data_IF_597780112232
#
_entry.id   IF_597780112232
#
_cell.length_a   1.000
_cell.length_b   1.000
_cell.length_c   1.000
_cell.angle_alpha   90.00
_cell.angle_beta   90.00
_cell.angle_gamma   90.00
#
_symmetry.space_group_name_H-M   'P 1'
#
loop_
_entity.id
_entity.type
_entity.pdbx_description
1 polymer ?
#
# COMPACT_ATOMS: atom_id res chain seq x y z
N UNK A 1 -6.95 0.89 31.89
CA UNK A 1 -5.22 0.47 32.07
C UNK A 1 -5.16 0.83 30.57
N UNK A 2 -4.05 2.12 30.77
CA UNK A 2 -3.29 2.82 29.95
C UNK A 2 -2.89 1.80 29.01
N UNK A 3 -3.28 1.46 27.55
CA UNK A 3 -2.36 1.01 26.82
C UNK A 3 -0.77 2.01 26.37
N UNK A 4 0.20 0.68 26.64
CA UNK A 4 1.65 1.30 26.50
C UNK A 4 1.60 1.39 24.57
N UNK A 5 1.76 2.71 24.47
CA UNK A 5 2.23 2.94 22.91
C UNK A 5 3.19 2.46 22.58
N UNK A 6 3.61 0.93 21.66
CA UNK A 6 5.14 0.56 21.35
C UNK A 6 5.68 1.34 20.81
N UNK A 7 6.62 2.22 21.38
CA UNK A 7 7.62 2.89 20.68
C UNK A 7 8.46 2.27 20.22
N UNK A 8 9.28 2.14 19.17
CA UNK A 8 10.35 2.01 18.74
C UNK A 8 11.43 3.53 18.54
N UNK A 9 12.65 3.10 19.11
CA UNK A 9 13.56 4.56 18.91
C UNK A 9 14.38 3.88 17.84
N UNK A 10 14.54 5.56 16.79
CA UNK A 10 15.16 5.15 14.76
C UNK A 10 15.59 6.27 15.30
N UNK A 11 17.00 6.99 14.49
CA UNK A 11 17.58 7.29 14.16
C UNK A 11 17.39 8.30 12.56
N UNK A 12 17.30 9.28 12.52
CA UNK A 12 17.32 10.08 11.39
C UNK A 12 18.17 10.90 11.03
N UNK A 13 18.54 11.09 9.62
CA UNK A 13 19.52 11.81 9.43
C UNK A 13 18.79 13.34 8.38
N UNK A 14 19.19 14.23 9.12
CA UNK A 14 18.69 15.67 9.05
C UNK A 14 19.77 16.37 8.20
N UNK A 15 19.19 17.55 6.84
CA UNK A 15 20.63 18.12 6.58
C UNK A 15 20.67 19.37 7.75
N UNK A 16 21.82 19.96 8.21
CA UNK A 16 21.88 21.06 9.60
C UNK A 16 21.28 22.06 9.58
N UNK A 17 20.78 22.98 7.82
CA UNK A 17 19.66 23.83 8.01
C UNK A 17 18.56 23.36 8.10
N UNK A 18 17.65 22.58 7.61
CA UNK A 18 16.59 21.37 8.28
C UNK A 18 16.30 21.50 9.64
N UNK A 19 17.73 20.59 10.24
CA UNK A 19 17.28 21.00 11.66
C UNK A 19 17.73 22.31 12.91
N UNK A 20 17.95 23.36 11.96
CA UNK A 20 18.33 24.72 12.72
C UNK A 20 16.84 25.21 12.27
N UNK A 21 16.34 25.15 11.28
CA UNK A 21 14.89 25.77 11.08
C UNK A 21 13.79 24.86 11.85
N UNK A 22 13.75 23.80 12.21
CA UNK A 22 13.08 22.94 12.89
C UNK A 22 13.17 23.41 14.61
N UNK A 23 14.21 23.72 14.58
CA UNK A 23 14.61 23.83 15.94
C UNK A 23 13.71 24.82 16.44
N UNK A 24 13.54 26.35 15.50
CA UNK A 24 13.04 27.58 15.66
C UNK A 24 11.29 27.13 15.80
N UNK A 25 11.29 26.71 15.31
CA UNK A 25 9.30 26.40 14.55
C UNK A 25 9.53 25.30 16.20
N UNK A 26 10.34 24.89 16.55
CA UNK A 26 9.81 24.08 17.95
C UNK A 26 9.56 24.97 18.90
N UNK A 27 10.51 25.87 19.21
CA UNK A 27 10.61 27.12 19.99
C UNK A 27 9.13 27.91 20.05
N UNK A 28 9.25 28.21 18.78
CA UNK A 28 7.50 29.18 18.22
C UNK A 28 6.97 28.47 19.04
N UNK A 29 6.70 27.43 19.07
CA UNK A 29 5.58 26.42 19.33
C UNK A 29 5.45 25.96 21.07
N UNK A 30 6.32 26.49 21.90
CA UNK A 30 6.83 25.73 23.46
C UNK A 30 6.90 24.54 23.36
N UNK A 31 7.53 23.68 22.33
CA UNK A 31 7.49 22.42 22.28
C UNK A 31 9.37 22.34 22.01
N UNK A 32 9.33 21.19 22.43
CA UNK A 32 11.09 20.73 22.30
C UNK A 32 10.99 20.23 21.12
N UNK A 33 12.09 20.11 20.38
CA UNK A 33 12.55 19.78 18.79
C UNK A 33 12.24 18.13 18.39
N UNK A 34 12.49 17.49 19.98
CA UNK A 34 12.11 16.28 19.55
C UNK A 34 10.84 15.49 19.63
N UNK A 35 9.81 16.56 20.35
CA UNK A 35 8.23 16.19 20.57
C UNK A 35 7.68 16.95 19.04
N UNK A 36 8.24 18.10 18.90
CA UNK A 36 7.54 18.91 17.74
C UNK A 36 7.86 17.92 16.23
N UNK A 37 8.93 17.35 15.76
CA UNK A 37 9.50 16.39 15.03
C UNK A 37 8.40 15.05 15.01
N UNK A 38 8.09 14.24 16.28
CA UNK A 38 7.57 13.19 16.07
C UNK A 38 5.76 13.62 15.61
N UNK A 39 5.55 14.92 16.63
CA UNK A 39 4.23 15.15 16.08
C UNK A 39 4.02 15.48 14.16
N UNK A 40 4.98 16.47 13.79
CA UNK A 40 5.01 16.63 12.82
C UNK A 40 4.90 14.92 11.99
N UNK A 41 5.57 14.05 12.51
CA UNK A 41 5.60 12.49 11.76
C UNK A 41 3.92 11.78 11.92
N UNK A 42 3.56 12.07 13.05
CA UNK A 42 2.59 10.85 13.41
C UNK A 42 1.65 11.91 12.51
N UNK A 43 1.60 12.99 12.77
CA UNK A 43 0.21 13.39 12.22
C UNK A 43 -0.16 13.81 10.39
N UNK A 44 1.66 13.36 9.91
CA UNK A 44 1.71 12.75 8.14
C UNK A 44 0.93 11.42 7.75
N UNK A 45 1.79 10.68 9.01
CA UNK A 45 1.00 9.15 8.98
C UNK A 45 -0.07 9.17 8.76
N UNK A 46 -1.05 9.61 10.53
CA UNK A 46 -2.16 9.87 9.93
C UNK A 46 -2.97 10.56 8.68
N UNK A 47 -2.69 11.31 8.33
CA UNK A 47 -3.31 12.14 7.13
C UNK A 47 -2.81 11.42 5.66
N UNK A 48 -2.20 9.96 5.51
CA UNK A 48 -2.47 9.36 4.66
C UNK A 48 -3.22 8.26 4.83
N UNK A 49 -4.15 7.75 4.47
CA UNK A 49 -4.64 6.58 4.24
C UNK A 49 -3.96 5.81 2.93
N UNK A 50 -2.91 5.21 3.31
CA UNK A 50 -2.26 4.31 2.45
C UNK A 50 -3.17 2.84 2.26
N UNK A 51 -4.53 3.26 1.25
CA UNK A 51 -5.28 2.11 0.96
C UNK A 51 -5.00 1.41 0.07
N UNK A 52 -4.02 0.24 0.41
CA UNK A 52 -3.67 -0.58 -0.56
C UNK A 52 -4.65 -1.63 -0.81
N UNK A 53 -5.41 -1.16 -2.17
CA UNK A 53 -6.49 -1.77 -2.45
C UNK A 53 -6.17 -3.25 -2.99
N UNK A 54 -6.89 -4.34 -2.37
CA UNK A 54 -6.32 -5.80 -3.29
C UNK A 54 -6.82 -6.07 -4.99
N UNK A 55 -7.70 -4.69 -4.97
CA UNK A 55 -8.42 -4.57 -6.59
C UNK A 55 -7.33 -4.21 -7.64
N UNK A 56 -6.52 -5.58 -8.20
CA UNK A 56 -5.59 -5.07 -9.33
C UNK A 56 -5.89 -4.28 -10.52
N UNK A 57 -6.66 -3.83 -10.51
CA UNK A 57 -7.58 -3.14 -11.71
C UNK A 57 -7.19 -1.74 -11.65
N UNK A 58 -6.61 -0.86 -12.70
CA UNK A 58 -5.84 0.24 -12.34
C UNK A 58 -7.33 0.72 -12.73
N UNK A 59 -8.60 0.62 -12.87
CA UNK A 59 -9.14 1.39 -13.27
C UNK A 59 -10.27 1.53 -12.31
N UNK A 60 -9.88 0.49 -11.27
CA UNK A 60 -11.26 0.56 -9.90
C UNK A 60 -12.41 -0.83 -10.49
N UNK A 61 -12.09 -1.36 -11.21
CA UNK A 61 -13.20 -2.27 -11.76
C UNK A 61 -13.78 -3.02 -10.76
N UNK A 62 -15.43 -3.03 -9.77
CA UNK A 62 -15.68 -3.63 -9.24
C UNK A 62 -16.18 -5.06 -9.44
N UNK A 63 -15.61 -5.60 -10.87
CA UNK A 63 -15.68 -7.00 -10.91
C UNK A 63 -14.47 -7.93 -9.83
N UNK A 64 -13.31 -7.09 -9.49
CA UNK A 64 -12.32 -7.79 -8.71
C UNK A 64 -12.67 -7.28 -7.38
N UNK A 65 -13.93 -6.65 -6.77
CA UNK A 65 -13.70 -6.58 -5.26
C UNK A 65 -14.76 -7.96 -5.04
N UNK A 66 -15.39 -8.65 -5.76
CA UNK A 66 -16.14 -9.57 -5.71
C UNK A 66 -14.97 -11.19 -5.58
N UNK A 67 -15.27 -11.69 -4.26
CA UNK A 67 -14.72 -12.45 -3.56
C UNK A 67 -14.53 -13.64 -4.34
N UNK A 68 -15.43 -14.30 -5.24
CA UNK A 68 -15.57 -15.29 -6.30
C UNK A 68 -14.83 -15.14 -7.02
N UNK A 69 -14.64 -13.70 -7.75
CA UNK A 69 -14.09 -13.68 -8.92
C UNK A 69 -12.66 -13.44 -8.76
N UNK A 70 -12.32 -13.36 -7.44
CA UNK A 70 -10.73 -12.99 -6.68
C UNK A 70 -10.32 -14.62 -6.85
N UNK A 71 -11.16 -15.34 -6.18
CA UNK A 71 -11.25 -16.51 -6.32
C UNK A 71 -10.73 -17.65 -7.48
N UNK A 72 -11.53 -17.08 -8.64
CA UNK A 72 -11.26 -17.50 -9.93
C UNK A 72 -10.09 -17.39 -10.66
N UNK A 73 -9.56 -15.95 -10.29
CA UNK A 73 -8.33 -15.40 -10.59
C UNK A 73 -6.91 -16.10 -10.16
N UNK A 74 -7.39 -16.63 -8.95
CA UNK A 74 -6.08 -16.79 -8.39
C UNK A 74 -6.31 -18.27 -8.36
N UNK A 75 -7.36 -19.09 -9.02
CA UNK A 75 -6.75 -20.45 -8.83
C UNK A 75 -6.67 -20.58 -10.70
N UNK A 76 -6.55 -19.70 -11.54
CA UNK A 76 -5.99 -19.10 -12.93
C UNK A 76 -4.93 -18.79 -12.75
N UNK A 77 -4.02 -18.43 -11.93
CA UNK A 77 -2.85 -18.39 -11.84
C UNK A 77 -2.09 -19.47 -11.85
N UNK A 78 -2.69 -20.38 -10.15
CA UNK A 78 -2.10 -21.45 -9.91
C UNK A 78 -2.01 -22.88 -11.06
N UNK A 79 -3.24 -22.69 -11.86
CA UNK A 79 -3.23 -23.88 -13.22
C UNK A 79 -2.32 -23.44 -14.00
N UNK A 80 -1.68 -22.24 -13.92
CA UNK A 80 -0.85 -21.90 -15.13
C UNK A 80 0.69 -22.24 -14.20
N UNK A 81 0.72 -21.65 -13.36
CA UNK A 81 1.71 -22.48 -12.45
C UNK A 81 2.37 -24.14 -12.55
N UNK A 82 1.24 -24.47 -12.44
CA UNK A 82 1.20 -26.68 -12.48
C UNK A 82 1.22 -26.91 -13.88
N UNK A 83 1.23 -26.03 -15.16
CA UNK A 83 1.38 -26.55 -16.08
C UNK A 83 0.05 -26.99 -16.53
N UNK A 84 -1.74 -26.87 -16.00
CA UNK A 84 -2.61 -27.19 -16.31
C UNK A 84 -3.44 -26.40 -17.17
N UNK A 85 -2.91 -25.73 -18.18
CA UNK A 85 -3.57 -24.83 -19.37
C UNK A 85 -2.81 -25.30 -20.46
N UNK A 86 -3.62 -25.07 -21.27
CA UNK A 86 -3.77 -25.11 -22.95
C UNK A 86 -3.40 -23.63 -23.48
N UNK A 87 -2.96 -23.62 -24.56
CA UNK A 87 -2.48 -22.67 -25.26
C UNK A 87 -3.16 -22.86 -26.77
N UNK A 88 -4.33 -21.92 -27.21
CA UNK A 88 -5.08 -22.27 -28.03
C UNK A 88 -4.44 -21.60 -29.64
N UNK A 89 -4.59 -21.40 -30.86
CA UNK A 89 -4.86 -20.38 -31.35
C UNK A 89 -5.95 -20.04 -31.81
N UNK A 90 -6.24 -18.71 -32.70
CA UNK A 90 -7.53 -18.17 -33.22
C UNK A 90 -8.34 -18.88 -33.87
N UNK A 91 -7.70 -20.16 -34.68
CA UNK A 91 -8.48 -20.92 -35.66
C UNK A 91 -9.26 -22.00 -34.49
N UNK A 92 -8.44 -22.54 -33.47
CA UNK A 92 -8.76 -23.78 -32.42
C UNK A 92 -10.30 -23.14 -31.83
N UNK A 93 -10.17 -21.95 -31.51
CA UNK A 93 -10.97 -21.05 -30.66
C UNK A 93 -12.97 -21.00 -31.63
N UNK A 94 -12.36 -20.63 -32.74
CA UNK A 94 -13.36 -20.52 -33.53
C UNK A 94 -14.03 -21.80 -33.75
N UNK A 95 -13.25 -22.82 -33.59
CA UNK A 95 -14.07 -23.87 -34.32
C UNK A 95 -14.56 -24.63 -32.71
N UNK A 96 -14.14 -24.34 -31.39
CA UNK A 96 -14.46 -24.67 -30.01
C UNK A 96 -15.77 -24.17 -29.61
N UNK A 97 -16.00 -22.42 -30.28
CA UNK A 97 -17.08 -21.81 -29.64
C UNK A 97 -17.49 -21.82 -31.00
N UNK A 98 -17.36 -22.69 -32.08
CA UNK A 98 -18.55 -22.44 -33.22
C UNK A 98 -18.84 -21.01 -34.25
N UNK A 99 -18.06 -20.02 -34.65
CA UNK A 99 -18.44 -18.89 -34.57
C UNK A 99 -17.37 -18.39 -35.59
#
# INVERSE_FOLDING_TARGET
MATAINIKRKNIDLPVDTLQKLSIMAVAQGRSLKNFIETILINKANSVSVEVSENPSPSGDPWFDDPENMASVRRGIEDIKAGRCRAYSMDEIRDLLGV
#
